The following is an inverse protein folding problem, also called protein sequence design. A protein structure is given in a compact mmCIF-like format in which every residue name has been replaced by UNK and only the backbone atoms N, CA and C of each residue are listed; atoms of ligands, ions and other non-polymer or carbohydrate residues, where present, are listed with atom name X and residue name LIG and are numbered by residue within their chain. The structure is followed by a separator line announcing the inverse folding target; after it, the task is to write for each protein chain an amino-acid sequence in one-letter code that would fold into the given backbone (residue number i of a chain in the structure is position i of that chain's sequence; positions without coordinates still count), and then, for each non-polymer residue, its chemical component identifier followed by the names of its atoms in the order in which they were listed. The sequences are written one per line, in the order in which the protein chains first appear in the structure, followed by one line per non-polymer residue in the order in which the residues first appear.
data_IF_997384973813
#
_entry.id   IF_997384973813
#
_cell.length_a   1.000
_cell.length_b   1.000
_cell.length_c   1.000
_cell.angle_alpha   90.00
_cell.angle_beta   90.00
_cell.angle_gamma   90.00
#
_symmetry.space_group_name_H-M   'P 1'
#
loop_
_entity.id
_entity.type
_entity.pdbx_description
1 polymer ?
#
# COMPACT_ATOMS: atom_id res chain seq x y z
N UNK A 1 -17.21 -28.33 23.57
CA UNK A 1 -16.22 -28.76 22.96
C UNK A 1 -16.50 -29.40 21.19
N UNK A 2 -17.37 -29.58 20.72
CA UNK A 2 -18.06 -29.70 19.60
C UNK A 2 -18.43 -28.79 18.49
N UNK A 3 -17.67 -27.26 18.79
CA UNK A 3 -18.45 -26.46 17.79
C UNK A 3 -17.43 -25.35 17.06
N UNK A 4 -15.92 -26.38 17.45
CA UNK A 4 -14.73 -25.79 17.30
C UNK A 4 -14.29 -26.64 15.82
N UNK A 5 -14.73 -28.21 15.60
CA UNK A 5 -14.55 -29.39 14.64
C UNK A 5 -15.17 -28.69 13.22
N UNK A 6 -16.31 -28.21 13.48
CA UNK A 6 -17.16 -27.62 12.32
C UNK A 6 -16.78 -26.33 11.87
N UNK A 7 -16.18 -25.21 12.24
CA UNK A 7 -15.68 -24.01 11.51
C UNK A 7 -14.19 -24.13 11.33
N UNK A 8 -13.46 -25.49 11.83
CA UNK A 8 -12.17 -25.74 11.02
C UNK A 8 -12.45 -26.88 9.28
N UNK A 9 -13.57 -27.10 9.49
CA UNK A 9 -13.71 -27.97 8.11
C UNK A 9 -14.22 -26.76 6.88
N UNK A 10 -14.98 -26.07 7.35
CA UNK A 10 -15.70 -24.90 7.09
C UNK A 10 -14.59 -23.78 6.21
N UNK A 11 -13.60 -23.44 6.83
CA UNK A 11 -12.78 -22.42 6.50
C UNK A 11 -11.57 -23.32 5.62
N UNK A 12 -11.19 -24.84 5.50
CA UNK A 12 -10.16 -25.42 4.99
C UNK A 12 -10.61 -25.26 3.37
N UNK A 13 -12.39 -25.19 3.19
CA UNK A 13 -12.43 -24.92 1.43
C UNK A 13 -12.15 -23.80 0.74
N UNK A 14 -12.12 -22.93 1.32
CA UNK A 14 -12.36 -21.68 0.66
C UNK A 14 -10.99 -21.03 1.04
N UNK A 15 -9.83 -21.54 2.33
CA UNK A 15 -8.85 -21.50 2.32
C UNK A 15 -7.92 -22.05 0.78
N UNK A 16 -8.25 -23.04 0.71
CA UNK A 16 -7.67 -23.80 -0.73
C UNK A 16 -7.98 -23.17 -1.84
N UNK A 17 -9.50 -22.71 -2.10
CA UNK A 17 -9.90 -22.29 -3.02
C UNK A 17 -8.95 -20.74 -3.06
N UNK A 18 -8.78 -20.04 -2.23
CA UNK A 18 -7.97 -18.21 -2.55
C UNK A 18 -6.67 -19.30 -2.73
N UNK A 19 -5.70 -20.58 -2.61
CA UNK A 19 -5.11 -20.47 -2.58
C UNK A 19 -4.52 -21.22 -4.30
N UNK A 20 -5.69 -21.93 -4.50
CA UNK A 20 -5.96 -22.46 -5.98
C UNK A 20 -6.06 -21.10 -7.53
N UNK A 21 -7.02 -20.26 -6.70
CA UNK A 21 -7.68 -18.96 -7.54
C UNK A 21 -5.75 -18.19 -7.72
N UNK A 22 -5.35 -18.08 -6.55
CA UNK A 22 -4.14 -17.41 -6.49
C UNK A 22 -3.24 -17.50 -7.67
N UNK A 23 -2.93 -18.91 -7.70
CA UNK A 23 -2.05 -19.88 -8.66
C UNK A 23 -2.78 -19.91 -9.83
N UNK A 24 -3.77 -19.85 -10.10
CA UNK A 24 -4.31 -19.46 -11.74
C UNK A 24 -4.24 -17.99 -12.28
N UNK A 25 -4.49 -17.11 -11.04
CA UNK A 25 -4.30 -15.49 -10.77
C UNK A 25 -2.78 -15.12 -11.59
N UNK A 26 -2.07 -15.51 -10.46
CA UNK A 26 -0.28 -15.45 -10.84
C UNK A 26 0.15 -15.88 -11.93
N UNK A 27 -0.40 -17.16 -12.43
CA UNK A 27 -0.37 -17.41 -14.05
C UNK A 27 -0.25 -16.90 -15.17
N UNK A 28 -1.96 -16.29 -15.20
CA UNK A 28 -1.94 -15.30 -16.06
C UNK A 28 -2.09 -14.44 -15.96
N UNK A 29 -1.25 -13.28 -14.46
CA UNK A 29 -0.20 -12.52 -14.71
C UNK A 29 1.22 -12.43 -15.27
N UNK A 30 1.68 -13.67 -15.53
CA UNK A 30 2.70 -13.12 -15.81
C UNK A 30 2.89 -13.80 -17.27
N UNK A 31 1.95 -14.13 -17.86
CA UNK A 31 1.58 -13.99 -19.21
C UNK A 31 0.67 -12.54 -19.84
N UNK A 32 0.33 -11.39 -19.14
CA UNK A 32 -0.02 -10.00 -19.34
C UNK A 32 1.08 -9.30 -20.14
N UNK A 33 0.54 -8.61 -21.48
CA UNK A 33 1.25 -7.92 -22.30
C UNK A 33 2.21 -6.51 -21.61
N UNK A 34 1.49 -6.35 -20.24
CA UNK A 34 2.44 -5.47 -19.56
C UNK A 34 2.77 -6.01 -18.33
N UNK A 35 4.22 -6.06 -17.87
CA UNK A 35 4.51 -6.24 -16.81
C UNK A 35 5.11 -5.28 -16.13
N UNK A 36 5.01 -5.38 -14.76
CA UNK A 36 5.89 -4.87 -13.28
C UNK A 36 7.23 -5.12 -13.61
N UNK A 37 8.32 -3.99 -14.15
CA UNK A 37 9.43 -4.17 -14.25
C UNK A 37 10.08 -4.52 -13.00
N UNK A 38 10.75 -6.12 -13.17
CA UNK A 38 11.59 -7.24 -11.84
C UNK A 38 12.25 -6.45 -11.33
N UNK A 39 12.81 -5.58 -11.74
CA UNK A 39 13.64 -4.46 -10.42
C UNK A 39 13.14 -3.24 -10.63
N UNK A 40 11.37 -3.43 -10.31
CA UNK A 40 11.07 -1.99 -10.47
C UNK A 40 11.70 -0.91 -9.15
N UNK A 41 11.78 -1.26 -8.33
CA UNK A 41 13.09 0.02 -7.89
C UNK A 41 14.55 -0.91 -7.58
N UNK A 42 15.22 -0.71 -8.39
CA UNK A 42 16.35 -1.37 -8.13
C UNK A 42 17.50 -0.84 -7.28
N UNK A 43 17.24 0.14 -6.45
CA UNK A 43 18.20 0.75 -5.55
C UNK A 43 17.59 -0.63 -4.52
N UNK A 44 16.04 -1.36 -4.08
CA UNK A 44 15.95 -1.81 -3.26
C UNK A 44 16.67 -3.47 -3.61
N UNK A 45 16.35 -3.64 -5.32
CA UNK A 45 16.74 -5.45 -5.55
C UNK A 45 18.52 -5.26 -4.93
N UNK A 46 19.61 -3.99 -5.25
CA UNK A 46 20.91 -4.30 -4.77
C UNK A 46 21.13 -4.39 -3.57
N UNK A 47 20.60 -2.73 -3.02
CA UNK A 47 21.23 -3.29 -1.31
C UNK A 47 20.04 -4.33 -0.34
N UNK A 48 19.70 -4.81 -1.06
CA UNK A 48 18.73 -6.22 -0.48
C UNK A 48 19.97 -7.34 -0.56
N UNK A 49 20.33 -7.57 -1.83
CA UNK A 49 21.39 -8.47 -2.68
C UNK A 49 22.61 -8.34 -1.93
N UNK A 50 23.10 -7.05 -1.63
CA UNK A 50 24.34 -6.90 -0.81
C UNK A 50 24.43 -7.22 0.90
N UNK A 51 23.28 -6.83 1.46
CA UNK A 51 22.63 -6.99 2.85
C UNK A 51 22.75 -8.49 3.23
N UNK A 52 22.12 -9.65 1.82
CA UNK A 52 22.06 -11.00 2.03
C UNK A 52 23.64 -11.53 1.82
N UNK A 53 24.49 -10.84 0.80
CA UNK A 53 25.99 -11.70 0.96
C UNK A 53 26.31 -11.37 1.91
N UNK A 54 26.46 -9.98 2.31
CA UNK A 54 27.03 -9.35 3.48
C UNK A 54 26.59 -10.77 4.55
N UNK A 55 25.75 -11.12 5.16
CA UNK A 55 24.87 -12.00 6.17
C UNK A 55 26.05 -13.25 5.41
N UNK A 56 26.14 -13.75 4.35
CA UNK A 56 26.59 -15.12 4.33
C UNK A 56 28.29 -15.02 4.35
N UNK A 57 29.21 -14.08 4.88
CA UNK A 57 30.73 -13.24 4.32
C UNK A 57 30.70 -13.63 3.33
N UNK A 58 29.99 -13.18 2.52
CA UNK A 58 30.42 -13.30 1.17
C UNK A 58 31.31 -11.60 0.14
N UNK A 59 30.75 -10.47 1.13
CA UNK A 59 30.96 -9.07 0.92
C UNK A 59 31.23 -8.64 2.25
N UNK A 60 31.87 -7.58 2.18
CA UNK A 60 32.60 -6.85 3.35
C UNK A 60 31.59 -5.42 3.52
N UNK A 61 30.82 -4.95 4.83
CA UNK A 61 30.18 -3.98 5.34
C UNK A 61 30.32 -2.62 4.75
N UNK A 62 31.25 -2.38 3.61
CA UNK A 62 31.48 -1.35 3.34
C UNK A 62 30.37 -1.27 1.86
N UNK A 63 30.44 -2.69 1.20
CA UNK A 63 29.16 -2.28 0.53
C UNK A 63 27.23 -2.76 0.68
N UNK A 64 27.59 -2.43 2.09
CA UNK A 64 25.50 -2.46 2.92
C UNK A 64 25.58 -1.17 3.11
N UNK A 65 24.39 -0.40 2.70
CA UNK A 65 24.06 0.54 2.39
C UNK A 65 22.38 0.28 2.58
N UNK A 66 21.14 1.41 3.05
CA UNK A 66 20.33 1.90 2.85
C UNK A 66 19.96 2.98 2.68
N UNK A 67 19.92 2.84 1.67
CA UNK A 67 19.66 4.28 1.03
C UNK A 67 17.94 4.91 1.22
N UNK A 68 17.16 3.78 0.97
CA UNK A 68 16.06 4.23 0.92
C UNK A 68 15.35 3.73 2.46
N UNK A 69 13.55 3.38 1.87
CA UNK A 69 12.93 2.84 3.01
C UNK A 69 13.62 1.10 3.73
N UNK A 70 13.83 1.11 4.67
CA UNK A 70 15.00 -0.05 5.36
C UNK A 70 13.78 -1.08 5.11
N UNK A 71 12.26 -1.18 5.40
CA UNK A 71 11.82 -2.04 5.04
C UNK A 71 11.72 -3.18 3.74
N UNK A 72 11.60 -2.63 2.72
CA UNK A 72 11.52 -3.79 1.24
C UNK A 72 12.75 -4.25 1.36
N UNK A 73 14.18 -3.38 1.75
CA UNK A 73 15.10 -4.14 1.83
C UNK A 73 15.27 -5.20 2.54
N UNK A 74 15.24 -5.19 3.96
CA UNK A 74 15.16 -6.44 4.83
C UNK A 74 14.20 -7.40 4.23
N UNK A 75 12.96 -7.11 3.89
CA UNK A 75 11.87 -8.11 3.44
C UNK A 75 12.34 -8.69 1.73
N UNK A 76 13.33 -8.22 1.22
CA UNK A 76 13.79 -8.95 0.28
C UNK A 76 15.44 -9.52 0.46
N UNK A 77 15.80 -9.67 1.24
CA UNK A 77 17.28 -9.97 2.00
C UNK A 77 16.54 -11.24 2.15
N UNK A 78 15.69 -11.88 2.72
CA UNK A 78 15.00 -12.93 3.26
C UNK A 78 15.04 -14.11 2.64
N UNK A 79 14.05 -13.79 1.19
CA UNK A 79 14.65 -14.57 0.32
C UNK A 79 16.21 -14.99 -0.61
N UNK A 80 16.66 -13.51 -0.18
CA UNK A 80 17.93 -13.70 -1.06
C UNK A 80 19.00 -14.78 -0.38
N UNK A 81 19.08 -14.95 1.12
CA UNK A 81 19.61 -15.52 2.01
C UNK A 81 19.39 -17.05 1.31
N UNK A 82 18.38 -17.25 0.79
CA UNK A 82 17.89 -18.79 0.96
C UNK A 82 19.19 -18.97 -0.89
N UNK A 83 18.73 -18.40 -1.56
CA UNK A 83 19.78 -18.44 -2.93
C UNK A 83 21.57 -18.76 -2.34
N UNK A 84 21.35 -19.30 -3.68
CA UNK A 84 23.29 -19.16 -3.90
C UNK A 84 23.54 -18.12 -4.22
N UNK A 85 25.10 -17.87 -3.22
CA UNK A 85 25.52 -17.07 -3.01
C UNK A 85 26.05 -16.16 -4.88
N UNK A 86 26.47 -17.16 -5.77
CA UNK A 86 26.56 -16.96 -7.14
C UNK A 86 25.33 -16.87 -7.54
N UNK A 87 24.25 -16.40 -7.29
CA UNK A 87 22.62 -16.41 -8.13
C UNK A 87 22.97 -15.49 -8.85
N UNK A 88 22.37 -15.46 -10.86
CA UNK A 88 22.13 -14.39 -11.18
C UNK A 88 20.99 -13.35 -10.55
N UNK A 89 20.78 -12.07 -11.09
CA UNK A 89 19.99 -11.10 -10.96
C UNK A 89 18.72 -11.87 -10.50
N UNK A 90 18.50 -12.38 -12.09
CA UNK A 90 17.22 -13.00 -12.65
C UNK A 90 16.96 -13.96 -11.85
N UNK A 91 17.79 -15.15 -11.05
CA UNK A 91 17.67 -16.34 -10.41
C UNK A 91 16.85 -15.53 -8.95
N UNK A 92 17.58 -14.36 -8.46
CA UNK A 92 17.11 -14.01 -7.18
C UNK A 92 15.58 -13.10 -7.42
N UNK A 93 15.51 -12.67 -8.71
CA UNK A 93 14.09 -11.96 -8.80
C UNK A 93 13.25 -13.07 -8.77
N UNK A 94 13.25 -14.13 -9.35
CA UNK A 94 12.77 -15.76 -9.72
C UNK A 94 12.39 -15.58 -7.84
N UNK A 95 13.37 -15.98 -6.92
CA UNK A 95 13.32 -16.27 -5.71
C UNK A 95 12.22 -15.08 -4.87
N UNK A 96 12.69 -13.68 -5.37
CA UNK A 96 11.82 -13.03 -4.57
C UNK A 96 10.34 -12.62 -4.87
N UNK A 97 10.24 -13.14 -6.04
CA UNK A 97 8.44 -12.80 -6.64
C UNK A 97 7.89 -14.49 -6.47
N UNK A 98 8.87 -15.46 -6.02
CA UNK A 98 8.29 -16.98 -5.00
C UNK A 98 7.47 -16.10 -4.04
N UNK A 99 8.82 -15.58 -3.06
CA UNK A 99 7.88 -15.15 -1.68
C UNK A 99 7.21 -14.11 -2.15
N UNK A 100 7.00 -13.16 -2.22
CA UNK A 100 5.84 -11.90 -2.57
C UNK A 100 5.03 -12.82 -2.93
N UNK A 101 4.86 -13.72 -3.83
CA UNK A 101 3.47 -14.44 -4.11
C UNK A 101 2.75 -15.23 -2.76
N UNK A 102 3.68 -15.68 -2.21
CA UNK A 102 3.69 -16.71 -1.07
C UNK A 102 2.81 -15.51 0.17
N UNK A 103 3.31 -14.38 0.21
CA UNK A 103 3.47 -13.24 1.05
C UNK A 103 1.93 -12.97 0.64
N UNK A 104 1.28 -12.18 -0.30
CA UNK A 104 0.19 -11.93 -1.01
C UNK A 104 -0.88 -13.35 -0.74
N UNK A 105 -0.53 -14.06 -1.21
CA UNK A 105 -1.24 -15.51 -0.72
C UNK A 105 -1.94 -15.39 0.63
N UNK A 106 -0.60 -15.62 1.65
CA UNK A 106 -0.97 -15.56 3.13
C UNK A 106 -2.09 -14.10 3.82
N UNK A 107 -1.90 -12.98 3.01
CA UNK A 107 -2.93 -11.65 3.30
C UNK A 107 -4.01 -12.22 2.46
N UNK A 108 -4.11 -12.59 1.29
CA UNK A 108 -5.28 -13.17 1.08
C UNK A 108 -6.27 -13.96 2.50
N UNK A 109 -5.92 -14.78 2.83
CA UNK A 109 -6.29 -15.99 3.23
C UNK A 109 -6.38 -15.14 5.39
N UNK A 110 -5.72 -14.07 5.41
CA UNK A 110 -6.19 -13.08 6.35
C UNK A 110 -7.27 -12.17 6.34
N UNK A 111 -6.99 -11.88 4.78
CA UNK A 111 -8.27 -10.63 5.05
C UNK A 111 -9.76 -11.42 4.74
N UNK A 112 -9.55 -12.64 3.99
CA UNK A 112 -10.74 -13.55 4.67
C UNK A 112 -11.15 -13.60 5.90
N UNK A 113 -10.43 -13.72 6.67
CA UNK A 113 -10.48 -14.22 8.28
C UNK A 113 -11.26 -12.55 8.68
N UNK A 114 -10.47 -11.93 8.33
CA UNK A 114 -10.96 -10.40 8.80
C UNK A 114 -11.87 -9.42 8.51
N UNK A 115 -12.38 -10.11 6.99
CA UNK A 115 -13.89 -9.40 7.00
C UNK A 115 -15.20 -10.72 7.30
N UNK A 116 -14.59 -11.64 7.65
CA UNK A 116 -15.65 -12.83 8.09
C UNK A 116 -16.02 -12.65 9.43
N UNK A 117 -14.80 -11.93 10.09
CA UNK A 117 -14.62 -12.00 11.67
C UNK A 117 -15.43 -10.74 12.43
N UNK A 118 -15.01 -9.49 11.31
CA UNK A 118 -15.53 -8.33 11.71
C UNK A 118 -16.89 -8.04 11.38
N UNK A 119 -17.51 -8.62 10.24
CA UNK A 119 -18.93 -8.59 9.76
C UNK A 119 -19.39 -9.95 9.40
N UNK A 120 -19.57 -10.31 8.43
CA UNK A 120 -19.85 -12.13 8.40
C UNK A 120 -18.85 -12.64 6.82
N UNK A 121 -19.06 -14.01 7.10
CA UNK A 121 -18.20 -14.80 6.18
C UNK A 121 -18.60 -14.41 4.86
N UNK A 122 -19.69 -13.94 4.21
CA UNK A 122 -20.19 -13.69 3.12
C UNK A 122 -19.36 -12.12 2.72
N UNK A 123 -19.25 -11.25 3.70
CA UNK A 123 -18.23 -10.51 3.39
C UNK A 123 -16.85 -10.37 3.37
N UNK A 124 -16.30 -11.68 4.10
CA UNK A 124 -15.12 -12.26 3.92
C UNK A 124 -14.66 -12.66 2.51
N UNK A 125 -16.04 -13.41 2.16
CA UNK A 125 -15.47 -14.15 1.17
C UNK A 125 -15.79 -13.10 -0.07
N UNK A 126 -16.45 -11.73 -0.25
CA UNK A 126 -16.81 -10.87 -1.31
C UNK A 126 -15.74 -10.12 -1.07
N UNK A 127 -15.04 -9.33 0.08
CA UNK A 127 -13.94 -9.10 -0.04
C UNK A 127 -12.54 -9.58 -0.99
N UNK A 128 -12.59 -11.29 -0.43
CA UNK A 128 -11.13 -11.88 -1.52
C UNK A 128 -11.80 -11.68 -3.06
N UNK A 129 -13.11 -12.07 -3.72
CA UNK A 129 -13.44 -11.89 -4.49
C UNK A 129 -13.33 -10.49 -5.62
N UNK A 130 -13.56 -9.66 -4.82
CA UNK A 130 -13.26 -8.04 -4.97
C UNK A 130 -11.22 -8.33 -5.54
N UNK A 131 -10.71 -8.46 -4.82
CA UNK A 131 -9.44 -8.86 -5.42
C UNK A 131 -9.11 -10.05 -6.20
N UNK A 132 -9.80 -10.97 -6.24
CA UNK A 132 -10.04 -11.54 -7.43
C UNK A 132 -10.03 -11.41 -9.05
N UNK A 133 -11.45 -10.12 -8.80
CA UNK A 133 -11.80 -9.18 -10.24
C UNK A 133 -11.18 -8.08 -10.48
N UNK A 134 -10.03 -7.52 -9.58
CA UNK A 134 -8.92 -6.89 -9.99
C UNK A 134 -7.52 -7.31 -9.16
N UNK A 135 -6.67 -8.69 -10.19
CA UNK A 135 -5.42 -8.99 -9.84
C UNK A 135 -4.14 -8.02 -9.17
N UNK A 136 -4.52 -6.81 -8.89
CA UNK A 136 -3.31 -5.69 -8.79
C UNK A 136 -2.12 -5.98 -7.87
N UNK A 137 -2.27 -6.88 -7.25
CA UNK A 137 -1.89 -7.77 -5.90
C UNK A 137 -0.94 -8.81 -6.33
N UNK A 138 -1.19 -9.39 -7.53
CA UNK A 138 -0.48 -10.35 -8.42
C UNK A 138 0.22 -9.53 -9.29
N UNK A 139 0.01 -8.70 -9.60
CA UNK A 139 0.79 -7.61 -10.40
C UNK A 139 2.06 -7.14 -9.46
N UNK A 140 2.26 -6.44 -8.52
CA UNK A 140 3.46 -5.80 -7.97
C UNK A 140 3.77 -7.07 -7.51
N UNK A 141 3.28 -8.64 -7.06
CA UNK A 141 4.24 -9.25 -6.53
C UNK A 141 5.30 -10.09 -7.80
N UNK A 142 5.35 -9.24 -9.03
CA UNK A 142 6.40 -9.67 -10.23
C UNK A 142 7.25 -8.52 -10.00
N UNK A 143 7.76 -7.87 -9.41
CA UNK A 143 8.31 -6.75 -8.85
C UNK A 143 8.79 -6.52 -7.66
N UNK A 144 10.24 -5.73 -7.75
CA UNK A 144 11.01 -5.70 -6.35
C UNK A 144 10.67 -4.63 -5.81
N UNK A 145 9.89 -4.40 -5.13
CA UNK A 145 8.64 -3.48 -4.78
C UNK A 145 8.23 -3.19 -3.45
N UNK A 146 8.40 -1.79 -2.83
CA UNK A 146 7.49 -1.66 -1.55
C UNK A 146 5.90 -1.77 -1.28
N UNK A 147 5.95 -2.30 -2.28
CA UNK A 147 4.28 -2.03 -2.76
C UNK A 147 3.58 -3.25 -1.65
N UNK A 148 3.82 -4.77 -2.20
CA UNK A 148 3.66 -6.13 -1.61
C UNK A 148 4.01 -6.17 0.16
N UNK A 149 5.23 -5.77 0.36
CA UNK A 149 5.27 -5.44 1.92
C UNK A 149 4.90 -4.67 2.45
N UNK A 150 3.98 -3.89 2.41
CA UNK A 150 3.33 -2.60 2.73
C UNK A 150 1.79 -3.61 3.21
N UNK A 151 1.69 -4.12 2.19
CA UNK A 151 0.15 -4.42 1.63
C UNK A 151 0.09 -5.81 3.14
N UNK A 152 1.38 -6.49 2.73
CA UNK A 152 1.38 -7.56 4.14
C UNK A 152 1.15 -6.49 5.13
N UNK A 153 2.08 -5.66 5.62
CA UNK A 153 2.51 -5.34 6.77
C UNK A 153 0.87 -4.68 7.36
N UNK A 154 -0.11 -4.11 6.21
CA UNK A 154 -1.34 -3.51 6.94
C UNK A 154 -2.35 -4.65 6.53
N UNK A 155 -2.02 -5.62 6.13
CA UNK A 155 -2.78 -6.50 6.73
C UNK A 155 -2.85 -7.22 7.75
N UNK A 156 -1.44 -7.42 8.09
CA UNK A 156 -0.99 -8.14 9.85
C UNK A 156 -1.70 -6.91 10.87
N UNK A 157 -1.51 -5.63 10.60
CA UNK A 157 -2.05 -4.37 11.21
C UNK A 157 -3.16 -4.81 11.79
N UNK A 158 -3.83 -5.14 10.35
CA UNK A 158 -5.48 -5.52 10.90
C UNK A 158 -6.23 -6.43 11.43
N UNK A 159 -5.20 -7.60 10.87
CA UNK A 159 -5.44 -8.74 11.84
C UNK A 159 -5.01 -8.65 13.44
N UNK A 160 -4.34 -8.11 13.97
CA UNK A 160 -3.87 -7.62 15.06
C UNK A 160 -5.15 -6.62 15.96
N UNK A 161 -5.55 -6.00 15.03
CA UNK A 161 -6.73 -5.02 15.74
C UNK A 161 -7.92 -6.12 15.58
N UNK A 162 -8.58 -6.89 14.78
CA UNK A 162 -9.23 -7.81 14.74
C UNK A 162 -9.23 -8.52 16.41
N UNK A 163 -8.39 -8.76 16.77
CA UNK A 163 -7.64 -10.08 17.64
C UNK A 163 -7.56 -8.63 18.98
N UNK A 164 -7.14 -7.65 18.80
CA UNK A 164 -7.44 -6.76 19.68
C UNK A 164 -8.62 -6.40 20.37
N UNK A 165 -9.13 -5.89 19.34
CA UNK A 165 -10.74 -5.42 18.73
C UNK A 165 -11.35 -6.84 19.70
N UNK A 166 -11.54 -8.02 19.68
CA UNK A 166 -12.38 -8.94 19.89
C UNK A 166 -12.33 -9.23 21.66
N UNK A 167 -10.76 -8.56 21.54
CA UNK A 167 -10.48 -9.48 23.32
C UNK A 167 -9.09 -8.18 23.62
N UNK A 168 -9.90 -6.96 24.38
CA UNK A 168 -8.56 -6.19 24.68
C UNK A 168 -7.24 -6.62 25.42
N UNK A 169 -7.42 -7.78 26.20
CA UNK A 169 -6.59 -8.49 27.23
C UNK A 169 -5.31 -9.13 26.39
N UNK A 170 -5.72 -10.08 25.04
CA UNK A 170 -5.03 -10.68 24.05
C UNK A 170 -3.78 -9.76 23.79
N UNK A 171 -3.01 -9.92 24.52
CA UNK A 171 -1.17 -9.44 24.14
C UNK A 171 -0.91 -10.01 22.70
N UNK A 172 -1.12 -11.22 22.10
CA UNK A 172 -1.40 -11.48 20.63
C UNK A 172 -1.54 -10.20 19.63
N UNK A 173 -2.84 -9.91 19.90
CA UNK A 173 -3.49 -8.94 18.95
C UNK A 173 -2.71 -7.72 18.92
N UNK A 174 -2.19 -7.11 20.25
CA UNK A 174 -1.05 -5.85 20.38
C UNK A 174 -0.16 -5.87 19.54
N UNK A 175 0.66 -7.31 19.77
CA UNK A 175 1.89 -7.26 19.19
C UNK A 175 1.77 -7.20 18.11
N UNK A 176 0.72 -8.49 17.30
CA UNK A 176 1.14 -8.53 15.44
C UNK A 176 0.46 -6.97 15.46
N UNK A 177 -0.34 -5.74 15.85
CA UNK A 177 -0.71 -4.71 15.51
C UNK A 177 0.42 -3.85 15.29
N UNK A 178 1.44 -3.84 16.53
CA UNK A 178 2.50 -3.16 16.50
C UNK A 178 3.42 -3.03 15.83
N UNK A 179 3.64 -4.60 14.91
CA UNK A 179 4.57 -5.53 14.26
C UNK A 179 3.95 -4.75 12.40
N UNK A 180 3.12 -5.24 12.38
CA UNK A 180 1.98 -4.60 10.99
C UNK A 180 2.19 -2.87 10.84
N UNK A 181 2.01 -2.14 12.03
CA UNK A 181 2.10 -0.98 11.83
C UNK A 181 3.36 0.05 11.77
N UNK A 182 4.27 -1.21 12.58
CA UNK A 182 6.05 -1.27 12.58
C UNK A 182 6.66 -1.02 11.18
N UNK A 183 6.05 -2.29 10.13
CA UNK A 183 6.55 -2.97 9.34
C UNK A 183 6.00 -2.09 8.25
N UNK A 184 5.01 -1.15 8.11
CA UNK A 184 3.82 -0.54 7.52
C UNK A 184 4.86 0.31 7.31
N UNK A 185 4.96 1.39 8.08
CA UNK A 185 5.82 2.65 8.08
C UNK A 185 7.70 2.43 7.60
N UNK A 186 8.07 1.42 8.26
CA UNK A 186 9.48 1.22 7.45
C UNK A 186 9.42 0.44 5.56
N UNK A 187 8.26 0.09 5.58
CA UNK A 187 8.34 -0.43 3.89
C UNK A 187 7.35 0.89 3.53
N UNK A 188 6.89 2.15 4.04
CA UNK A 188 6.23 3.20 3.50
C UNK A 188 6.41 4.16 4.55
N UNK A 189 7.50 4.94 4.68
CA UNK A 189 7.59 6.22 5.70
C UNK A 189 6.25 6.90 5.62
N UNK A 190 5.67 7.22 4.62
CA UNK A 190 4.41 8.07 4.37
C UNK A 190 3.28 7.89 5.31
N UNK A 191 3.37 6.49 5.77
CA UNK A 191 2.49 6.04 6.38
C UNK A 191 2.22 6.52 7.82
N UNK A 192 3.64 6.75 8.68
CA UNK A 192 3.66 7.31 10.05
C UNK A 192 2.66 8.13 10.16
N UNK A 193 1.86 9.25 9.45
CA UNK A 193 1.03 10.35 9.72
C UNK A 193 -0.11 9.41 9.94
N UNK A 194 -0.57 8.00 10.13
CA UNK A 194 -1.44 7.29 10.97
C UNK A 194 -1.14 6.99 12.55
N UNK A 195 -0.15 7.52 13.07
CA UNK A 195 0.25 7.37 13.73
C UNK A 195 -0.30 8.85 14.73
N UNK A 196 -0.19 9.76 13.81
CA UNK A 196 -0.93 11.31 14.49
C UNK A 196 -2.90 11.58 14.11
N UNK A 197 -2.93 10.71 13.29
CA UNK A 197 -4.31 10.36 13.31
C UNK A 197 -4.79 9.12 14.85
N UNK A 198 -3.92 8.45 14.72
CA UNK A 198 -4.20 7.69 16.04
C UNK A 198 -4.17 8.48 17.54
N UNK A 199 -3.38 9.23 17.52
CA UNK A 199 -3.51 10.22 18.50
C UNK A 199 -4.83 11.11 18.41
N UNK A 200 -5.33 11.36 17.81
CA UNK A 200 -6.26 12.22 17.72
C UNK A 200 -7.45 11.55 17.71
N UNK A 201 -8.11 9.94 17.34
CA UNK A 201 -8.35 9.00 17.37
C UNK A 201 -8.74 8.72 19.13
N UNK A 202 -7.67 8.46 19.88
CA UNK A 202 -7.36 8.22 21.28
C UNK A 202 -8.05 9.35 22.01
N UNK A 203 -7.55 11.01 21.65
CA UNK A 203 -7.86 12.35 22.35
C UNK A 203 -9.51 12.19 21.57
N UNK A 204 -9.63 12.40 20.76
CA UNK A 204 -11.54 11.96 20.61
C UNK A 204 -12.11 11.03 21.13
N UNK A 205 -11.68 9.89 21.39
CA UNK A 205 -12.12 8.92 22.55
C UNK A 205 -12.26 9.28 24.06
N UNK A 206 -11.44 9.89 24.44
CA UNK A 206 -11.42 10.26 25.84
C UNK A 206 -12.67 10.68 26.33
N UNK A 207 -12.75 11.82 25.08
CA UNK A 207 -14.08 13.05 25.33
C UNK A 207 -15.34 12.30 24.93
N UNK A 208 -15.66 11.61 23.85
CA UNK A 208 -16.79 11.36 23.21
C UNK A 208 -17.08 10.04 22.92
N UNK A 209 -16.39 9.14 23.28
CA UNK A 209 -16.48 7.16 22.90
C UNK A 209 -15.57 6.87 24.12
N UNK A 210 -16.56 7.20 25.63
CA UNK A 210 -15.27 6.80 27.29
C UNK A 210 -15.44 5.51 26.91
N UNK A 211 -16.13 4.30 26.74
CA UNK A 211 -16.27 2.93 26.18
C UNK A 211 -15.17 2.54 25.67
N UNK A 212 -15.18 3.02 24.87
CA UNK A 212 -14.09 2.62 23.68
C UNK A 212 -12.52 3.20 24.28
N UNK A 213 -12.22 4.11 24.90
CA UNK A 213 -11.11 4.61 25.62
C UNK A 213 -10.62 3.40 26.34
N UNK A 214 -11.71 3.41 27.44
CA UNK A 214 -11.27 2.39 28.59
C UNK A 214 -11.17 1.04 28.14
N UNK A 215 -11.92 0.55 26.73
CA UNK A 215 -11.21 -0.78 26.61
C UNK A 215 -10.14 -0.84 25.73
N UNK A 216 -9.67 0.27 25.07
CA UNK A 216 -8.25 0.56 24.08
C UNK A 216 -7.56 1.54 24.06
N UNK A 217 -8.21 2.28 24.50
CA UNK A 217 -7.18 3.84 24.38
C UNK A 217 -5.75 4.10 24.95
N UNK A 218 -5.65 3.42 26.14
CA UNK A 218 -4.55 3.11 26.98
C UNK A 218 -3.25 1.90 26.18
N UNK A 219 -4.12 1.47 25.45
CA UNK A 219 -3.30 0.62 24.99
C UNK A 219 -2.80 0.75 23.25
N UNK A 220 -3.90 1.39 22.54
CA UNK A 220 -3.88 2.03 21.49
C UNK A 220 -2.64 2.82 22.10
N UNK A 221 -2.66 4.03 22.86
CA UNK A 221 -1.41 4.82 23.21
C UNK A 221 -0.29 4.34 23.43
N UNK A 222 0.01 3.45 24.05
CA UNK A 222 1.35 2.46 24.37
C UNK A 222 1.75 2.03 22.88
N UNK A 223 0.80 1.21 21.89
CA UNK A 223 1.16 0.90 20.60
C UNK A 223 2.08 1.46 19.95
N UNK A 224 1.03 2.74 19.66
CA UNK A 224 2.02 4.01 18.57
C UNK A 224 3.19 4.70 19.31
N UNK A 225 3.01 5.22 20.72
CA UNK A 225 4.35 5.10 21.32
C UNK A 225 5.68 3.96 20.96
N UNK A 226 5.34 2.94 21.67
CA UNK A 226 6.49 1.67 20.56
C UNK A 226 6.67 1.59 19.10
N UNK A 227 5.41 1.93 18.61
CA UNK A 227 5.90 2.00 16.62
C UNK A 227 6.37 2.78 16.62
N UNK A 228 6.70 4.40 17.02
CA UNK A 228 6.94 5.41 16.62
C UNK A 228 8.43 5.39 16.83
N UNK A 229 8.54 4.98 18.54
CA UNK A 229 10.11 4.74 19.07
C UNK A 229 10.98 3.78 17.87
N UNK A 230 10.31 2.46 17.55
CA UNK A 230 10.97 1.72 16.67
C UNK A 230 11.35 1.81 15.75
N UNK A 231 10.03 2.98 15.08
CA UNK A 231 10.32 3.29 13.37
C UNK A 231 12.07 4.31 13.54
N UNK A 232 11.46 5.26 14.87
CA UNK A 232 12.79 5.72 14.70
C UNK A 232 14.13 4.94 15.19
N UNK A 233 14.16 3.93 15.69
CA UNK A 233 15.10 3.47 16.28
C UNK A 233 15.89 2.85 14.60
N UNK A 234 14.77 2.41 13.73
CA UNK A 234 15.47 1.81 12.40
C UNK A 234 15.98 2.61 11.76
N UNK A 235 15.26 4.12 11.89
CA UNK A 235 15.53 4.96 10.89
C UNK A 235 16.97 5.40 11.54
N UNK A 236 17.33 5.56 12.49
CA UNK A 236 18.98 6.16 13.03
C UNK A 236 19.46 5.13 13.02
N UNK A 237 19.63 3.60 13.00
CA UNK A 237 20.67 2.33 12.55
C UNK A 237 20.81 2.47 11.24
N UNK A 238 19.89 2.53 10.28
CA UNK A 238 19.61 2.66 8.76
C UNK A 238 20.89 3.83 8.58
N UNK A 239 20.50 5.31 9.09
CA UNK A 239 21.55 6.59 8.90
C UNK A 239 22.96 6.09 9.20
N UNK A 240 22.79 5.35 10.10
CA UNK A 240 24.31 4.78 11.04
C UNK A 240 25.48 3.75 9.98
N UNK A 241 24.40 2.85 9.42
CA UNK A 241 24.93 2.00 8.33
C UNK A 241 25.33 2.63 7.22
N UNK A 242 24.35 3.16 6.28
CA UNK A 242 24.75 4.10 5.47
C UNK A 242 26.28 5.36 5.56
N UNK A 243 25.73 5.59 6.68
CA UNK A 243 26.86 6.74 7.29
C UNK A 243 27.14 7.94 5.45
N UNK A 244 28.24 7.82 5.58
CA UNK A 244 28.71 8.68 3.91
C UNK A 244 28.43 8.42 3.05
N UNK A 245 28.29 7.36 2.97
CA UNK A 245 28.35 6.34 1.70
C UNK A 245 27.57 6.71 0.86
N UNK A 246 26.24 7.44 0.85
CA UNK A 246 25.86 8.20 0.10
C UNK A 246 25.64 9.42 0.10
N UNK A 247 25.45 10.27 -0.75
CA UNK A 247 25.21 12.00 -0.84
C UNK A 247 23.85 12.11 -1.03
N UNK A 248 23.00 11.37 -0.82
CA UNK A 248 21.01 11.58 -0.92
C UNK A 248 21.02 11.80 1.09
N UNK A 249 20.62 12.85 1.37
CA UNK A 249 19.72 12.76 2.16
C UNK A 249 18.09 12.57 2.11
N UNK A 250 17.78 11.95 2.81
CA UNK A 250 16.34 11.67 2.91
C UNK A 250 15.64 12.54 2.87
N UNK A 251 15.83 13.82 3.86
CA UNK A 251 15.37 15.24 4.21
C UNK A 251 15.23 15.83 2.87
N UNK A 252 16.32 16.16 2.10
CA UNK A 252 16.40 16.58 0.74
C UNK A 252 15.29 15.84 -0.46
N UNK A 253 15.77 13.97 -0.07
CA UNK A 253 14.74 13.83 -1.27
C UNK A 253 12.93 14.35 -0.90
N UNK A 254 12.61 14.22 0.51
CA UNK A 254 11.43 14.63 0.71
C UNK A 254 11.07 16.07 0.36
N UNK A 255 11.74 17.20 0.51
CA UNK A 255 11.42 18.35 -0.08
C UNK A 255 11.21 18.45 -1.86
N UNK A 256 12.26 17.51 -2.05
CA UNK A 256 12.44 17.66 -4.05
C UNK A 256 10.69 17.02 -4.17
N UNK A 257 10.85 15.72 -3.65
CA UNK A 257 9.39 15.17 -4.08
C UNK A 257 8.38 15.83 -3.84
N UNK A 258 8.00 17.09 -3.17
CA UNK A 258 7.33 17.70 -2.69
C UNK A 258 6.56 18.96 -3.50
N UNK A 259 8.07 19.10 -4.37
CA UNK A 259 8.56 20.41 -5.61
C UNK A 259 7.82 19.76 -6.27
N UNK A 260 8.57 18.48 -6.70
CA UNK A 260 7.60 17.73 -7.95
C UNK A 260 6.05 17.82 -7.78
N UNK A 261 5.57 17.57 -6.54
CA UNK A 261 4.35 17.35 -6.34
C UNK A 261 3.62 19.29 -6.30
N UNK A 262 4.09 20.45 -6.23
CA UNK A 262 3.83 21.58 -6.64
C UNK A 262 3.18 21.73 -7.78
N UNK A 263 3.81 20.81 -9.23
CA UNK A 263 3.60 21.04 -10.41
C UNK A 263 2.31 20.06 -11.10
N UNK A 264 2.81 18.66 -10.38
CA UNK A 264 1.71 18.13 -10.08
C UNK A 264 0.03 18.37 -10.59
N UNK A 265 -0.64 18.62 -11.53
CA UNK A 265 -1.54 18.77 -11.88
C UNK A 265 -2.02 19.80 -11.41
N UNK A 266 -1.22 21.05 -11.66
CA UNK A 266 -0.66 22.73 -11.75
C UNK A 266 -1.69 23.51 -12.26
N UNK A 267 -1.07 23.00 -13.93
CA UNK A 267 -1.77 23.43 -15.00
C UNK A 267 -2.29 22.74 -15.99
N UNK A 268 -1.75 21.59 -15.97
CA UNK A 268 -2.85 20.37 -16.51
C UNK A 268 -3.37 19.09 -15.46
N UNK A 269 -4.74 19.48 -15.03
CA UNK A 269 -5.40 18.84 -14.46
C UNK A 269 -5.82 17.04 -14.42
N UNK A 270 -5.75 17.37 -15.82
CA UNK A 270 -6.19 16.16 -16.23
C UNK A 270 -4.91 15.11 -16.95
N UNK A 271 -3.97 15.51 -16.76
CA UNK A 271 -2.74 15.14 -17.66
C UNK A 271 -2.14 13.73 -16.28
N UNK A 272 -2.79 12.62 -16.66
CA UNK A 272 -2.81 11.50 -15.47
C UNK A 272 -1.62 10.49 -15.90
N UNK A 273 -0.99 11.26 -17.38
CA UNK A 273 0.60 10.60 -18.21
C UNK A 273 1.60 9.76 -16.93
N UNK A 274 2.95 9.31 -16.47
CA UNK A 274 3.42 9.02 -15.65
C UNK A 274 4.51 10.16 -15.46
N UNK A 275 4.79 10.47 -14.42
CA UNK A 275 6.03 11.62 -14.47
C UNK A 275 7.31 11.44 -14.82
N UNK A 276 7.42 11.24 -16.11
CA UNK A 276 8.91 10.95 -17.04
C UNK A 276 9.26 11.76 -18.13
N UNK A 277 10.29 12.14 -18.55
CA UNK A 277 10.65 13.22 -19.90
C UNK A 277 10.08 12.74 -20.45
N UNK A 278 10.65 11.11 -21.04
CA UNK A 278 10.22 10.33 -22.34
C UNK A 278 8.71 10.11 -22.52
N UNK A 279 7.75 10.59 -21.50
CA UNK A 279 6.35 10.32 -21.46
C UNK A 279 5.54 11.68 -21.41
N UNK A 280 5.98 12.97 -21.18
CA UNK A 280 5.44 14.16 -20.95
C UNK A 280 6.63 15.37 -21.41
N UNK A 281 7.57 14.65 -22.57
CA UNK A 281 8.37 15.89 -22.78
C UNK A 281 7.29 17.59 -23.16
N UNK A 282 5.96 17.45 -23.63
CA UNK A 282 5.67 18.36 -23.98
C UNK A 282 4.59 18.92 -22.70
N UNK A 283 4.27 18.23 -21.65
CA UNK A 283 3.85 18.90 -20.31
C UNK A 283 4.09 20.08 -19.68
N UNK A 284 3.24 21.09 -19.66
CA UNK A 284 3.77 22.65 -19.23
C UNK A 284 4.11 22.75 -17.88
N UNK A 285 3.34 21.61 -16.83
CA UNK A 285 3.46 20.76 -15.37
C UNK A 285 5.24 20.77 -15.22
N UNK A 286 5.50 19.53 -16.02
CA UNK A 286 6.71 19.18 -16.21
C UNK A 286 8.06 19.77 -16.70
N UNK A 287 7.12 21.25 -17.51
CA UNK A 287 8.96 21.86 -18.10
C UNK A 287 9.00 22.39 -16.74
N UNK A 288 7.73 23.27 -16.48
CA UNK A 288 7.24 24.88 -15.26
C UNK A 288 8.14 23.88 -14.28
N UNK A 289 7.68 22.80 -13.94
CA UNK A 289 8.90 21.94 -12.75
C UNK A 289 10.52 21.79 -13.30
N UNK A 290 10.72 21.64 -14.13
CA UNK A 290 12.10 21.26 -14.56
C UNK A 290 13.07 22.69 -14.49
N UNK A 291 12.24 24.04 -15.35
CA UNK A 291 12.92 25.08 -15.19
C UNK A 291 12.76 25.80 -13.51
N UNK A 292 11.72 25.38 -12.83
CA UNK A 292 12.10 25.50 -11.14
C UNK A 292 13.10 25.25 -10.59
N UNK A 293 13.34 23.61 -11.14
CA UNK A 293 14.58 23.15 -10.21
C UNK A 293 15.92 23.83 -10.75
N UNK A 294 16.49 24.50 -11.80
CA UNK A 294 17.57 24.92 -12.25
C UNK A 294 17.14 25.95 -11.56
N UNK A 295 16.34 26.93 -11.34
CA UNK A 295 15.94 27.96 -10.85
C UNK A 295 16.87 27.66 -9.19
N UNK A 296 16.07 27.27 -8.40
CA UNK A 296 15.95 27.04 -6.90
C UNK A 296 17.47 26.50 -6.84
N UNK A 297 18.28 25.54 -8.08
CA UNK A 297 19.55 25.32 -7.75
C UNK A 297 20.86 26.85 -8.09
N UNK A 298 20.21 27.41 -8.51
CA UNK A 298 20.94 28.67 -8.81
C UNK A 298 21.32 29.41 -7.66
N UNK A 299 19.60 29.80 -7.11
CA UNK A 299 19.51 30.22 -6.07
C UNK A 299 20.26 29.79 -4.61
N UNK A 300 20.47 28.63 -4.70
CA UNK A 300 21.17 27.76 -3.91
C UNK A 300 22.70 28.23 -3.70
N UNK A 301 22.79 28.08 -5.01
CA UNK A 301 24.28 28.50 -5.57
C UNK A 301 24.95 29.29 -5.10
N UNK A 302 24.10 30.62 -5.09
CA UNK A 302 24.47 32.09 -5.00
C UNK A 302 23.89 32.89 -3.70
N UNK A 303 23.24 31.85 -3.12
CA UNK A 303 23.00 32.40 -1.42
C UNK A 303 23.97 31.48 -0.40
N UNK A 304 24.51 30.17 -1.01
CA UNK A 304 25.48 29.25 -0.12
C UNK A 304 24.53 28.83 0.81
N UNK A 305 23.09 28.43 0.31
CA UNK A 305 22.02 27.99 1.02
C UNK A 305 21.72 26.51 0.82
N UNK A 306 21.83 25.85 1.79
CA UNK A 306 21.38 24.32 1.41
C UNK A 306 20.11 23.83 0.58
N UNK A 307 20.16 23.24 -0.31
CA UNK A 307 19.17 22.96 -1.09
C UNK A 307 18.12 22.47 -0.22
N UNK A 308 17.83 21.83 0.60
CA UNK A 308 16.90 21.62 1.78
C UNK A 308 15.95 22.87 2.21
N UNK A 309 16.83 23.65 2.47
CA UNK A 309 16.43 25.16 2.89
C UNK A 309 15.72 25.71 1.94
N UNK A 310 16.09 25.35 0.43
CA UNK A 310 15.62 26.46 -0.46
C UNK A 310 14.15 25.71 -1.11
N UNK A 311 14.04 24.36 -1.41
CA UNK A 311 13.38 24.07 -2.03
C UNK A 311 12.19 24.05 -0.56
N UNK A 312 12.40 23.80 0.61
CA UNK A 312 11.32 24.63 2.00
C UNK A 312 11.31 25.75 1.26
N UNK A 313 11.37 26.73 1.73
CA UNK A 313 11.15 28.01 2.02
C UNK A 313 10.16 28.13 0.26
N UNK A 314 10.82 27.66 -0.95
CA UNK A 314 9.87 27.43 -1.64
C UNK A 314 8.25 26.79 -1.76
N UNK A 315 8.17 26.03 -1.19
CA UNK A 315 7.52 25.17 -0.83
C UNK A 315 6.16 25.75 -0.07
N UNK A 316 6.65 26.77 1.13
CA UNK A 316 5.88 27.58 1.95
C UNK A 316 5.72 28.64 1.32
N UNK A 317 6.18 29.43 0.69
CA UNK A 317 5.61 30.39 -0.18
C UNK A 317 4.82 30.25 -1.10
N UNK A 318 5.01 29.28 -2.07
CA UNK A 318 3.74 28.87 -2.98
C UNK A 318 2.47 28.24 -2.81
N UNK A 319 2.70 27.57 -1.06
CA UNK A 319 1.57 27.52 -0.17
C UNK A 319 0.38 28.33 -0.42
N UNK A 320 1.41 30.23 0.51
CA UNK A 320 0.46 31.05 0.96
C UNK A 320 0.32 31.76 -0.29
N UNK A 321 0.86 31.51 -1.70
CA UNK A 321 0.83 32.94 -2.48
C UNK A 321 -0.21 32.14 -3.48
N UNK A 322 -0.78 30.79 -3.67
CA UNK A 322 -1.33 30.19 -4.31
C UNK A 322 -2.35 29.08 -3.71
N UNK A 323 -2.99 29.36 -2.96
CA UNK A 323 -3.72 28.82 -1.72
C UNK A 323 -4.57 28.09 -2.83
N UNK A 324 -5.70 28.50 -3.58
CA UNK A 324 -6.54 27.72 -4.51
C UNK A 324 -6.14 26.94 -5.10
N UNK A 325 -4.59 27.05 -5.94
CA UNK A 325 -3.99 26.05 -6.67
C UNK A 325 -3.56 24.59 -5.63
N UNK A 326 -2.94 25.16 -4.53
CA UNK A 326 -3.05 24.10 -3.31
C UNK A 326 -3.90 22.99 -3.72
N UNK A 327 -5.45 23.70 -2.93
CA UNK A 327 -6.44 22.76 -2.99
C UNK A 327 -7.01 22.25 -3.68
N UNK A 328 -6.89 23.16 -5.02
CA UNK A 328 -7.18 21.94 -6.36
C UNK A 328 -6.54 21.01 -6.84
N UNK A 329 -5.16 21.04 -6.85
CA UNK A 329 -4.15 20.38 -6.69
C UNK A 329 -4.39 19.11 -5.69
N UNK A 330 -4.35 19.36 -4.38
CA UNK A 330 -4.69 17.90 -3.72
C UNK A 330 -6.01 17.45 -3.46
N UNK A 331 -7.01 17.95 -4.33
CA UNK A 331 -8.00 17.29 -4.34
C UNK A 331 -8.09 16.03 -6.17
N UNK A 332 -7.18 16.69 -6.92
CA UNK A 332 -7.28 15.79 -7.65
C UNK A 332 -5.68 14.73 -7.63
N UNK A 333 -5.30 15.12 -6.64
CA UNK A 333 -4.14 14.07 -6.42
C UNK A 333 -4.94 13.21 -5.46
N UNK A 334 -5.99 13.36 -4.79
CA UNK A 334 -6.50 11.96 -3.94
C UNK A 334 -7.55 11.47 -4.63
N UNK A 335 -8.03 12.22 -6.00
CA UNK A 335 -8.90 11.54 -6.87
C UNK A 335 -7.54 10.41 -7.78
N UNK A 336 -6.77 10.87 -8.40
CA UNK A 336 -5.71 10.46 -9.08
C UNK A 336 -5.07 8.87 -8.20
N UNK A 337 -5.00 9.46 -6.91
CA UNK A 337 -4.58 8.22 -6.62
C UNK A 337 -5.49 6.61 -6.30
N UNK A 338 -6.73 7.24 -6.88
CA UNK A 338 -7.52 5.91 -7.36
C UNK A 338 -8.12 5.67 -8.68
N UNK A 339 -6.79 6.56 -9.34
CA UNK A 339 -7.44 6.43 -10.76
C UNK A 339 -5.89 5.32 -11.47
N UNK A 340 -6.34 4.27 -12.15
CA UNK A 340 -5.41 3.21 -12.79
C UNK A 340 -5.05 3.68 -14.16
N UNK A 341 -3.97 3.59 -14.80
CA UNK A 341 -3.58 4.28 -16.34
C UNK A 341 -2.30 2.75 -15.68
N UNK A 342 -2.08 2.43 -17.34
CA UNK A 342 -1.13 1.55 -17.55
C UNK A 342 -0.16 2.41 -18.28
N UNK A 343 0.78 3.05 -17.92
CA UNK A 343 1.64 3.93 -18.27
C UNK A 343 2.75 2.78 -19.13
N UNK A 344 3.03 1.02 -18.74
CA UNK A 344 4.10 0.50 -19.61
C UNK A 344 4.01 0.46 -20.83
N UNK A 345 2.82 0.70 -21.50
CA UNK A 345 2.43 0.71 -23.07
C UNK A 345 1.54 1.32 -23.90
N UNK A 346 2.47 1.95 -24.83
CA UNK A 346 1.46 2.89 -25.71
C UNK A 346 0.68 2.02 -26.41
N UNK A 347 -0.67 3.00 -26.24
CA UNK A 347 -1.89 2.57 -26.82
C UNK A 347 -1.71 1.65 -27.92
N UNK A 348 -1.53 2.38 -29.02
CA UNK A 348 -1.43 1.65 -30.10
C UNK A 348 -0.70 0.38 -29.93
N UNK A 349 0.48 0.22 -28.96
CA UNK A 349 1.04 -1.33 -29.41
C UNK A 349 0.44 -2.15 -28.30
N UNK A 350 -0.83 -1.83 -27.45
CA UNK A 350 -1.75 -2.65 -26.51
C UNK A 350 -2.54 -4.07 -27.33
N UNK A 351 -2.24 -4.87 -26.95
CA UNK A 351 -2.24 -6.49 -27.48
C UNK A 351 -2.33 -7.27 -26.02
N UNK A 352 -3.99 -7.65 -25.67
CA UNK A 352 -4.49 -8.22 -24.73
C UNK A 352 -5.41 -9.48 -25.58
N UNK A 353 -5.03 -11.06 -25.87
CA UNK A 353 -5.57 -11.65 -26.56
C UNK A 353 -6.33 -10.85 -28.00
N UNK A 354 -7.62 -11.15 -27.96
CA UNK A 354 -7.94 -10.62 -29.22
C UNK A 354 -8.29 -9.11 -29.02
N UNK A 355 -8.21 -8.40 -27.55
CA UNK A 355 -8.74 -7.01 -27.62
C UNK A 355 -6.90 -6.03 -27.87
N UNK A 356 -6.67 -5.58 -28.55
CA UNK A 356 -5.56 -4.93 -28.87
C UNK A 356 -5.99 -3.32 -29.61
N UNK A 357 -4.82 -2.74 -29.62
CA UNK A 357 -4.64 -1.44 -30.69
C UNK A 357 -5.17 -0.46 -29.27
N UNK A 358 -5.55 0.99 -29.76
CA UNK A 358 -5.97 2.05 -28.71
C UNK A 358 -7.17 1.75 -28.44
N UNK A 359 -7.79 1.54 -29.14
CA UNK A 359 -9.62 1.52 -28.74
C UNK A 359 -9.18 0.23 -27.44
N UNK A 360 -9.05 -0.77 -28.05
CA UNK A 360 -8.69 -2.02 -26.82
C UNK A 360 -8.24 -1.84 -25.64
N UNK A 361 -6.81 -0.43 -25.78
CA UNK A 361 -6.39 0.07 -24.51
C UNK A 361 -7.64 0.82 -23.47
N UNK A 362 -8.05 1.45 -24.19
CA UNK A 362 -8.93 2.53 -23.32
C UNK A 362 -10.25 1.64 -23.28
N UNK A 363 -10.53 0.49 -23.75
CA UNK A 363 -11.66 -0.09 -23.32
C UNK A 363 -11.20 -0.94 -21.97
N UNK A 364 -10.06 -1.32 -21.99
CA UNK A 364 -9.59 -2.13 -20.34
C UNK A 364 -9.30 -0.84 -19.50
N UNK A 365 -8.61 0.13 -19.77
CA UNK A 365 -8.61 1.23 -18.70
C UNK A 365 -9.79 1.71 -17.99
N UNK A 366 -10.59 1.74 -19.07
CA UNK A 366 -12.28 1.82 -18.65
C UNK A 366 -13.12 0.60 -17.73
N UNK A 367 -12.98 -0.15 -18.21
CA UNK A 367 -13.07 -1.89 -17.19
C UNK A 367 -12.24 -1.06 -15.76
N UNK A 368 -10.99 -1.33 -15.99
CA UNK A 368 -10.27 -1.41 -14.42
C UNK A 368 -11.27 0.07 -13.39
N UNK A 369 -11.53 0.89 -14.04
CA UNK A 369 -11.73 1.88 -13.65
C UNK A 369 -13.18 2.15 -12.71
N UNK A 370 -13.65 1.18 -14.15
CA UNK A 370 -15.36 1.24 -13.33
C UNK A 370 -15.03 0.11 -12.09
N UNK A 371 -14.66 -1.11 -12.07
CA UNK A 371 -13.89 -1.97 -11.16
C UNK A 371 -13.82 -1.00 -9.63
N UNK A 372 -12.59 -0.14 -9.88
CA UNK A 372 -12.44 1.06 -9.23
C UNK A 372 -13.21 1.71 -8.30
N UNK A 373 -14.01 2.22 -9.10
CA UNK A 373 -15.60 2.99 -9.25
C UNK A 373 -16.06 2.51 -7.67
N UNK A 374 -16.60 1.13 -8.22
CA UNK A 374 -17.60 0.53 -7.42
C UNK A 374 -17.06 0.48 -6.37
N UNK A 375 -15.53 -0.04 -5.94
CA UNK A 375 -14.79 0.09 -5.04
C UNK A 375 -15.19 0.90 -3.75
N UNK A 376 -14.60 2.05 -4.37
CA UNK A 376 -15.35 3.71 -3.58
C UNK A 376 -16.19 3.94 -3.29
N UNK A 377 -17.29 3.54 -3.91
CA UNK A 377 -18.26 3.20 -3.83
C UNK A 377 -19.11 2.54 -2.69
N UNK A 378 -18.71 1.07 -2.91
CA UNK A 378 -18.66 0.78 -1.55
C UNK A 378 -18.61 0.86 -0.11
N UNK A 379 -16.96 1.84 -0.34
CA UNK A 379 -16.42 1.94 0.91
C UNK A 379 -17.12 3.24 0.93
N UNK A 380 -17.46 3.96 0.51
CA UNK A 380 -18.58 5.38 0.93
C UNK A 380 -19.76 5.33 1.76
N UNK A 381 -20.58 4.03 1.00
CA UNK A 381 -21.90 3.21 1.45
C UNK A 381 -21.14 2.37 2.68
N UNK A 382 -20.48 1.95 3.15
CA UNK A 382 -19.95 1.46 4.53
C UNK A 382 -19.48 2.82 5.67
N UNK A 383 -18.86 3.67 4.78
CA UNK A 383 -18.86 5.25 5.79
C UNK A 383 -20.07 5.75 6.38
N UNK A 384 -20.99 5.84 5.35
CA UNK A 384 -22.23 6.25 5.78
C UNK A 384 -23.12 5.72 6.26
N UNK A 385 -23.46 4.57 6.05
CA UNK A 385 -24.53 3.16 6.62
C UNK A 385 -24.00 2.95 8.17
N UNK A 386 -22.61 2.59 8.35
CA UNK A 386 -21.56 2.59 9.97
C UNK A 386 -21.80 3.45 11.04
N UNK A 387 -22.76 3.13 11.93
CA UNK A 387 -22.91 4.04 13.07
C UNK A 387 -21.69 4.37 14.37
N UNK A 388 -20.90 3.15 13.83
CA UNK A 388 -19.56 2.92 15.11
C UNK A 388 -18.24 2.91 14.16
N UNK A 389 -17.72 4.29 13.82
CA UNK A 389 -16.58 4.08 12.55
C UNK A 389 -15.48 3.90 13.56
N UNK A 390 -15.23 4.78 14.58
CA UNK A 390 -14.33 4.52 15.77
C UNK A 390 -13.72 2.90 15.88
N UNK A 391 -14.47 2.23 16.06
CA UNK A 391 -14.24 0.92 15.55
C UNK A 391 -13.40 0.06 14.30
N UNK A 392 -13.59 1.15 13.52
CA UNK A 392 -13.10 0.52 12.10
C UNK A 392 -11.92 1.36 11.82
N UNK A 393 -11.52 2.55 12.69
CA UNK A 393 -10.54 3.58 12.79
C UNK A 393 -9.01 3.24 11.81
N UNK A 394 -8.70 1.84 11.92
CA UNK A 394 -7.38 1.61 11.27
C UNK A 394 -7.94 1.26 9.53
N UNK A 395 -9.21 1.26 9.44
CA UNK A 395 -9.60 1.17 8.17
C UNK A 395 -9.44 1.64 7.55
N UNK A 396 -10.35 2.83 7.68
CA UNK A 396 -10.31 4.34 6.76
C UNK A 396 -9.05 5.30 7.47
N UNK A 397 -8.40 5.21 8.39
CA UNK A 397 -7.48 5.97 9.15
C UNK A 397 -6.07 5.79 7.92
N UNK A 398 -5.53 4.57 7.61
CA UNK A 398 -4.71 4.30 6.87
C UNK A 398 -5.15 5.05 5.29
N UNK A 399 -5.68 4.55 5.06
CA UNK A 399 -6.44 5.46 3.64
C UNK A 399 -6.57 6.94 3.88
N UNK A 400 -6.68 7.68 4.91
CA UNK A 400 -6.99 9.39 5.36
C UNK A 400 -5.16 9.83 5.19
N UNK A 401 -4.83 8.88 6.15
CA UNK A 401 -3.42 9.21 5.92
C UNK A 401 -2.70 9.23 4.91
N UNK A 402 -2.85 8.30 4.06
CA UNK A 402 -2.06 7.97 2.77
C UNK A 402 -2.42 9.23 1.87
N UNK A 403 -3.88 9.54 1.30
CA UNK A 403 -4.18 10.51 1.08
C UNK A 403 -3.76 11.90 1.53
N UNK A 404 -3.74 12.15 2.53
CA UNK A 404 -3.22 13.38 2.65
C UNK A 404 -2.10 13.53 2.80
N UNK A 405 -1.11 12.48 3.05
CA UNK A 405 0.54 12.79 2.72
C UNK A 405 0.76 12.54 1.67
N UNK A 406 -0.03 12.41 0.50
CA UNK A 406 0.50 12.21 -0.98
C UNK A 406 -0.40 13.32 -1.33
N UNK A 407 -1.24 13.60 -1.31
CA UNK A 407 -2.27 14.98 -1.44
C UNK A 407 -1.15 15.81 -1.61
N UNK A 408 -1.17 15.84 -0.32
CA UNK A 408 -0.17 17.12 0.01
C UNK A 408 1.56 17.74 -0.26
N UNK A 409 2.08 16.22 -1.13
CA UNK A 409 3.26 15.97 -1.77
C UNK A 409 2.99 15.63 -3.04
N UNK A 410 3.24 14.24 -3.33
CA UNK A 410 2.78 13.41 -4.87
C UNK A 410 2.53 12.45 -4.83
N UNK A 411 1.55 12.37 -5.50
CA UNK A 411 0.50 10.77 -5.73
C UNK A 411 1.48 10.08 -7.06
N UNK A 412 1.27 8.64 -7.03
CA UNK A 412 0.94 7.84 -7.78
C UNK A 412 -0.15 7.17 -7.02
N UNK A 413 -0.57 6.04 -8.41
CA UNK A 413 -1.33 5.34 -7.63
C UNK A 413 -1.09 4.27 -6.89
N UNK A 414 -0.12 4.28 -7.61
CA UNK A 414 0.16 2.29 -6.63
C UNK A 414 0.89 3.05 -5.24
N UNK A 415 1.26 4.45 -4.65
CA UNK A 415 1.40 4.54 -3.51
C UNK A 415 0.04 4.11 -2.08
N UNK A 416 -1.68 4.75 -3.09
CA UNK A 416 -2.58 4.11 -2.63
C UNK A 416 -2.65 2.39 -2.53
N UNK A 417 -1.68 1.85 -2.97
CA UNK A 417 -1.82 0.30 -3.07
C UNK A 417 -2.13 -0.70 -1.71
N UNK A 418 -1.24 -0.09 -0.61
CA UNK A 418 -1.36 -0.58 0.86
C UNK A 418 -2.48 -0.36 1.25
N UNK A 419 -3.10 0.78 0.99
CA UNK A 419 -4.54 0.92 2.06
C UNK A 419 -5.93 -0.11 0.93
N UNK A 420 -4.94 -0.95 0.18
CA UNK A 420 -6.80 -1.73 -0.73
C UNK A 420 -6.84 -2.34 -0.02
N UNK A 421 -5.95 -3.10 1.14
CA UNK A 421 -6.74 -4.10 1.78
C UNK A 421 -7.65 -3.61 3.00
N UNK A 422 -7.61 -2.61 3.36
CA UNK A 422 -8.40 -1.83 4.12
C UNK A 422 -9.78 -1.11 3.10
N UNK A 423 -9.99 -0.70 1.94
CA UNK A 423 -10.51 0.13 1.14
C UNK A 423 -11.37 -1.59 0.38
N UNK A 424 -11.29 -2.75 0.32
CA UNK A 424 -11.59 -3.65 -0.20
C UNK A 424 -12.86 -4.12 0.69
N UNK A 425 -12.04 -4.43 2.07
CA UNK A 425 -12.72 -5.11 3.12
C UNK A 425 -13.93 -3.77 3.47
N UNK A 426 -13.98 -2.36 3.25
CA UNK A 426 -15.09 -1.47 3.80
C UNK A 426 -16.00 -1.50 2.58
N UNK A 427 -15.54 -1.49 1.28
CA UNK A 427 -15.95 -1.91 0.05
C UNK A 427 -16.94 -3.36 0.11
N UNK A 428 -16.43 -4.34 0.62
CA UNK A 428 -17.24 -5.63 0.56
C UNK A 428 -18.44 -5.59 1.81
N UNK A 429 -17.94 -5.27 3.04
CA UNK A 429 -18.96 -4.25 4.09
C UNK A 429 -20.33 -3.52 3.54
N UNK A 430 -19.80 -2.54 2.11
CA UNK A 430 -20.82 -1.75 2.17
C UNK A 430 -21.76 -1.87 1.11
N UNK A 431 -20.75 -2.78 -0.29
CA UNK A 431 -21.71 -3.46 -0.97
C UNK A 431 -22.59 -4.92 -0.78
N UNK A 432 -22.63 -5.15 0.19
CA UNK A 432 -22.96 -6.46 0.68
C UNK A 432 -24.68 -5.82 1.50
N UNK A 433 -24.30 -4.58 1.82
CA UNK A 433 -25.90 -4.32 2.12
C UNK A 433 -26.85 -3.83 1.00
N UNK A 434 -25.91 -4.36 -0.62
CA UNK A 434 -27.33 -3.98 -1.42
C UNK A 434 -27.63 -5.55 -1.51
N UNK A 435 -28.87 -5.10 -1.47
CA UNK A 435 -29.86 -7.18 -2.42
C UNK A 435 -29.35 -7.30 -3.28
N UNK A 436 -29.06 -6.73 -4.61
CA UNK A 436 -28.44 -7.39 -5.13
C UNK A 436 -27.18 -8.11 -5.29
N UNK A 437 -26.26 -7.52 -4.63
CA UNK A 437 -25.05 -7.87 -4.09
C UNK A 437 -25.14 -9.16 -3.25
N UNK A 438 -25.43 -8.76 -1.98
CA UNK A 438 -26.00 -9.99 -1.04
C UNK A 438 -26.42 -10.89 -1.70
N UNK A 439 -27.47 -11.42 -2.27
CA UNK A 439 -28.18 -12.34 -3.16
C UNK A 439 -27.01 -13.34 -4.04
N UNK A 440 -26.17 -12.52 -4.88
CA UNK A 440 -25.41 -12.67 -5.47
C UNK A 440 -24.23 -13.77 -4.40
N UNK A 441 -23.83 -13.12 -3.50
CA UNK A 441 -22.40 -13.43 -2.42
C UNK A 441 -23.39 -14.66 -1.66
N UNK A 442 -24.46 -14.58 -1.31
CA UNK A 442 -25.10 -15.65 -0.39
C UNK A 442 -25.31 -16.61 -2.09
N UNK A 443 -25.57 -16.14 -3.05
CA UNK A 443 -25.88 -18.05 -3.47
C UNK A 443 -24.21 -18.46 -3.75
N UNK A 444 -23.27 -18.24 -3.88
CA UNK A 444 -22.00 -18.26 -4.30
C UNK A 444 -21.39 -18.64 -3.04
N UNK A 445 -22.09 -18.32 -1.85
CA UNK A 445 -21.26 -18.99 -0.62
C UNK A 445 -22.08 -20.18 -0.02
N UNK A 446 -22.91 -20.62 -0.57
CA UNK A 446 -23.82 -22.01 -0.31
C UNK A 446 -22.92 -23.25 -0.79
N UNK A 447 -22.13 -22.51 -1.94
CA UNK A 447 -21.04 -23.54 -2.24
C UNK A 447 -20.08 -23.67 -1.61
N UNK A 448 -19.18 -22.99 -1.73
CA UNK A 448 -18.25 -22.47 -0.98
C UNK A 448 -18.56 -23.34 0.83
N UNK A 449 -18.97 -22.49 1.45
CA UNK A 449 -19.66 -23.23 3.12
C UNK A 449 -20.68 -24.05 3.02
N UNK A 450 -20.30 -25.52 3.13
CA UNK A 450 -21.59 -26.62 2.96
C UNK A 450 -22.13 -25.99 4.46
N UNK A 451 -23.63 -26.14 4.10
CA UNK A 451 -24.64 -26.38 5.16
C UNK A 451 -24.32 -27.55 6.70
N UNK A 452 -24.57 -27.25 7.06
CA UNK A 452 -24.74 -27.97 8.47
C UNK A 452 -25.39 -28.97 7.89
N UNK A 453 -24.89 -30.09 7.77
CA UNK A 453 -25.65 -31.59 7.91
C UNK A 453 -26.06 -31.21 9.50
N UNK A 454 -28.12 -31.25 9.50
CA UNK A 454 -28.51 -31.32 10.67
C UNK A 454 -27.88 -32.71 11.37
N UNK A 455 -27.19 -32.76 12.44
CA UNK A 455 -26.98 -33.74 13.53
C UNK A 455 -28.43 -34.14 13.98
N UNK A 456 -29.11 -35.16 13.23
CA UNK A 456 -30.35 -35.73 13.95
C UNK A 456 -30.36 -36.63 15.18
#
# INVERSE_FOLDING_TARGET
MTQMSAFNFLTKRINIGIILISSLMMFVVLNLPFKAKPFGDETFHIEAKNMARYIKGDVGYDKVTITKAPGPILFYTIPYIIASSSATDNQLWVYATVFTFLIVTISLLLIFRIGSSFFSREVGLLAVLLFFVFPIHCYYSLGILAEVPAFFSLTVALYGWLIAFQNPNKIKGWVLLILGLWFLILNRPNTMLILGLGFLIIAYSLFRRKEFFKSYGKKLALTFCTVGLLSFGVVQLAKVITGTKSNESQEGLFYYVAHQGRFQFREEPTDFRYWESDIRPDSDDYQNWGKSVHKLNAIGIETHRSPTEVYRNFLINDALEHPFWFTRQFFIKCFYGHVYFINSVKPEKFHLGPIHGTIGYWFVILLINCINIALIFGALLFLFKEKNLINYWPFWGVILALLIFHGLTYMEPRYMFPSRVALYLMSAAGLYRIKWFQNKVNFIAKFVFPNKIPTS
#
